data_IF_923548935505
#
_entry.id   IF_923548935505
#
_cell.length_a   1.000
_cell.length_b   1.000
_cell.length_c   1.000
_cell.angle_alpha   90.00
_cell.angle_beta   90.00
_cell.angle_gamma   90.00
#
_symmetry.space_group_name_H-M   'P 1'
#
loop_
_entity.id
_entity.type
_entity.pdbx_description
1 polymer ?
#
# COMPACT_ATOMS: atom_id res chain seq x y z
N UNK A 1 6.47 15.55 23.11
CA UNK A 1 7.47 15.91 22.28
C UNK A 1 7.53 15.32 21.21
N UNK A 2 7.54 15.70 19.86
CA UNK A 2 7.41 14.81 18.61
C UNK A 2 8.05 14.51 17.88
N UNK A 3 9.05 13.61 17.65
CA UNK A 3 9.78 12.88 17.39
C UNK A 3 9.92 12.49 15.66
N UNK A 4 9.99 13.99 14.98
CA UNK A 4 10.92 13.99 13.87
C UNK A 4 11.63 13.03 13.20
N UNK A 5 11.54 12.36 12.72
CA UNK A 5 12.67 11.02 12.46
C UNK A 5 13.05 11.75 10.96
N UNK A 6 14.26 12.40 10.87
CA UNK A 6 14.88 12.79 9.93
C UNK A 6 15.61 11.77 8.81
N UNK A 7 15.80 11.12 8.05
CA UNK A 7 16.94 11.03 7.44
C UNK A 7 16.70 10.45 5.99
N UNK A 8 15.90 11.12 4.88
CA UNK A 8 16.38 11.09 3.51
C UNK A 8 17.30 12.17 3.42
N UNK A 9 18.56 12.03 2.71
CA UNK A 9 19.55 12.92 2.10
C UNK A 9 18.59 13.54 0.67
N UNK A 10 18.63 14.49 0.53
CA UNK A 10 17.67 15.29 -0.52
C UNK A 10 18.92 15.15 -1.44
N UNK A 11 19.45 14.81 -2.75
CA UNK A 11 20.13 14.88 -3.61
C UNK A 11 19.47 15.74 -4.97
N UNK A 12 20.08 16.83 -4.97
CA UNK A 12 19.44 17.93 -6.05
C UNK A 12 20.00 17.38 -7.45
N UNK A 13 19.02 17.09 -8.36
CA UNK A 13 19.45 16.85 -9.98
C UNK A 13 18.71 17.57 -11.07
N UNK A 14 19.47 17.89 -12.24
CA UNK A 14 18.63 18.65 -13.22
C UNK A 14 18.16 17.95 -14.15
N UNK A 15 16.80 18.50 -14.62
CA UNK A 15 16.46 17.58 -15.43
C UNK A 15 15.38 18.66 -16.46
N UNK A 16 15.80 18.53 -17.78
CA UNK A 16 15.08 19.34 -18.84
C UNK A 16 13.08 18.56 -18.99
N UNK A 17 12.28 19.47 -18.80
CA UNK A 17 11.09 19.12 -18.68
C UNK A 17 10.05 19.78 -20.21
N UNK A 18 9.00 19.29 -21.06
CA UNK A 18 8.78 19.72 -22.02
C UNK A 18 7.76 20.69 -21.19
N UNK A 19 7.51 22.05 -21.62
CA UNK A 19 6.83 23.01 -21.44
C UNK A 19 5.06 22.99 -21.05
N UNK A 20 4.25 21.63 -21.37
CA UNK A 20 3.32 21.02 -21.94
C UNK A 20 3.15 20.67 -20.06
N UNK A 21 3.92 19.85 -20.09
CA UNK A 21 4.56 18.65 -18.93
C UNK A 21 4.48 20.32 -17.23
N UNK A 22 5.40 20.75 -17.35
CA UNK A 22 5.59 21.78 -16.76
C UNK A 22 4.61 22.28 -15.95
N UNK A 23 3.82 23.04 -17.33
CA UNK A 23 1.94 23.71 -17.07
C UNK A 23 1.16 22.89 -16.51
N UNK A 24 1.28 21.62 -16.68
CA UNK A 24 0.02 20.08 -15.75
C UNK A 24 0.85 20.25 -14.61
N UNK A 25 2.12 20.42 -14.13
CA UNK A 25 2.24 19.91 -13.08
C UNK A 25 2.06 21.01 -12.26
N UNK A 26 2.42 22.51 -12.43
CA UNK A 26 2.24 23.75 -11.51
C UNK A 26 0.40 23.81 -11.68
N UNK A 27 -0.41 23.34 -12.00
CA UNK A 27 -1.57 22.93 -12.09
C UNK A 27 -2.46 22.02 -11.39
N UNK A 28 -1.87 20.65 -11.49
CA UNK A 28 -1.81 19.91 -10.14
C UNK A 28 -1.25 20.42 -8.87
N UNK A 29 -0.68 20.73 -8.79
CA UNK A 29 0.12 21.75 -7.55
C UNK A 29 -0.26 22.61 -6.69
N UNK A 30 -1.14 23.63 -7.51
CA UNK A 30 -2.15 24.52 -7.11
C UNK A 30 -3.47 23.92 -6.31
N UNK A 31 -4.13 22.56 -7.32
CA UNK A 31 -5.34 22.06 -6.85
C UNK A 31 -5.25 21.05 -5.66
N UNK A 32 -3.69 20.78 -5.53
CA UNK A 32 -3.19 19.72 -4.29
C UNK A 32 -2.86 20.32 -3.19
N UNK A 33 -2.99 22.44 -3.77
CA UNK A 33 -2.14 22.67 -2.22
C UNK A 33 -0.61 22.04 -1.84
N UNK A 34 0.04 21.90 -2.99
CA UNK A 34 1.32 21.39 -2.88
C UNK A 34 2.54 22.53 -3.75
N UNK A 35 3.60 22.37 -3.11
CA UNK A 35 4.85 22.78 -4.12
C UNK A 35 5.14 22.08 -5.19
N UNK A 36 5.24 22.88 -6.27
CA UNK A 36 6.10 22.19 -7.66
C UNK A 36 6.79 20.60 -7.07
N UNK A 37 7.98 21.44 -6.07
CA UNK A 37 8.74 20.49 -5.79
C UNK A 37 8.48 19.07 -4.88
N UNK A 38 7.74 19.48 -3.99
CA UNK A 38 6.52 18.29 -3.25
C UNK A 38 6.28 17.07 -4.62
N UNK A 39 4.97 17.93 -5.38
CA UNK A 39 4.26 17.11 -6.18
C UNK A 39 5.23 16.59 -7.43
N UNK A 40 6.84 16.68 -7.61
CA UNK A 40 7.54 16.52 -8.73
C UNK A 40 8.32 15.18 -7.77
N UNK A 41 8.56 15.44 -6.86
CA UNK A 41 9.35 14.17 -5.56
C UNK A 41 8.23 12.98 -5.36
N UNK A 42 7.06 13.35 -5.39
CA UNK A 42 5.73 12.62 -5.18
C UNK A 42 5.85 11.52 -6.57
N UNK A 43 5.53 12.54 -7.75
CA UNK A 43 5.52 11.45 -8.88
C UNK A 43 6.73 10.52 -9.09
N UNK A 44 7.84 11.11 -9.12
CA UNK A 44 9.36 10.09 -8.96
C UNK A 44 9.72 8.98 -7.99
N UNK A 45 8.77 9.54 -6.54
CA UNK A 45 8.82 7.88 -6.32
C UNK A 45 7.97 6.93 -6.65
N UNK A 46 6.61 7.56 -6.83
CA UNK A 46 5.60 6.83 -7.44
C UNK A 46 6.19 5.90 -8.83
N UNK A 47 6.78 6.63 -9.36
CA UNK A 47 7.02 6.28 -10.90
C UNK A 47 8.44 4.75 -10.30
N UNK A 48 9.42 5.37 -9.65
CA UNK A 48 10.74 4.47 -9.70
C UNK A 48 10.21 3.13 -8.64
N UNK A 49 9.32 3.64 -7.80
CA UNK A 49 8.67 2.50 -6.57
C UNK A 49 7.49 1.81 -6.55
N UNK A 50 6.92 2.11 -7.47
CA UNK A 50 5.01 1.80 -8.37
C UNK A 50 5.13 1.19 -9.49
N UNK A 51 5.39 2.30 -10.33
CA UNK A 51 4.67 2.08 -11.63
C UNK A 51 6.11 0.82 -12.48
N UNK A 52 7.03 1.16 -11.94
CA UNK A 52 7.85 0.13 -12.57
C UNK A 52 7.76 -1.26 -12.45
N UNK A 53 7.37 -1.10 -10.62
CA UNK A 53 7.04 -2.48 -10.43
C UNK A 53 5.62 -3.36 -11.01
N UNK A 54 4.33 -2.35 -10.94
CA UNK A 54 3.16 -2.38 -12.02
C UNK A 54 3.51 -2.91 -13.16
N UNK A 55 4.04 -2.39 -13.81
CA UNK A 55 4.65 -2.36 -15.58
C UNK A 55 4.84 -4.26 -15.68
N UNK A 56 5.52 -4.64 -14.73
CA UNK A 56 5.88 -6.26 -15.04
C UNK A 56 4.91 -7.15 -14.46
N UNK A 57 4.17 -6.66 -14.19
CA UNK A 57 2.71 -7.18 -13.93
C UNK A 57 1.93 -7.16 -14.70
N UNK A 58 2.44 -6.70 -16.19
CA UNK A 58 0.63 -6.23 -16.98
C UNK A 58 -0.34 -5.39 -16.51
N UNK A 59 -0.06 -4.50 -15.41
CA UNK A 59 -1.14 -4.26 -14.60
C UNK A 59 -1.37 -3.15 -15.71
N UNK A 60 -3.80 -3.01 -15.57
CA UNK A 60 -3.52 -2.08 -16.39
C UNK A 60 -4.66 -0.97 -15.40
N UNK A 61 -4.37 0.60 -15.92
CA UNK A 61 -5.43 1.29 -15.18
C UNK A 61 -6.64 1.52 -15.87
N UNK A 62 -7.95 1.24 -14.43
CA UNK A 62 -9.17 1.19 -14.62
C UNK A 62 -9.76 1.83 -13.61
N UNK A 63 -10.89 2.53 -14.18
CA UNK A 63 -11.61 3.75 -13.24
C UNK A 63 -12.27 2.52 -12.32
N UNK A 64 -12.02 3.19 -11.10
CA UNK A 64 -12.37 2.77 -10.13
C UNK A 64 -13.88 2.43 -9.74
N UNK A 65 -15.20 3.15 -10.22
CA UNK A 65 -16.30 2.81 -10.24
C UNK A 65 -16.48 1.18 -11.49
N UNK A 66 -15.79 1.37 -12.49
CA UNK A 66 -16.16 0.20 -12.85
C UNK A 66 -15.79 -1.08 -12.10
N UNK A 67 -14.48 -1.09 -11.57
CA UNK A 67 -13.89 -2.08 -10.75
C UNK A 67 -15.09 -2.29 -9.86
N UNK A 68 -15.81 -1.64 -8.50
CA UNK A 68 -16.56 -1.57 -8.03
C UNK A 68 -17.94 -2.27 -8.67
N UNK A 69 -18.18 -2.13 -9.89
CA UNK A 69 -19.42 -2.40 -10.17
C UNK A 69 -18.98 -4.02 -11.08
N UNK A 70 -18.27 -4.30 -11.25
CA UNK A 70 -17.39 -5.58 -11.39
C UNK A 70 -17.22 -6.50 -10.02
N UNK A 71 -17.16 -6.20 -8.79
CA UNK A 71 -17.59 -6.72 -7.50
C UNK A 71 -18.64 -6.84 -7.25
N UNK A 72 -19.40 -5.79 -7.32
CA UNK A 72 -21.34 -6.12 -7.33
C UNK A 72 -21.89 -7.78 -8.01
N UNK A 73 -20.95 -7.89 -8.86
CA UNK A 73 -21.69 -8.94 -9.47
C UNK A 73 -21.27 -10.61 -9.26
N UNK A 74 -20.49 -10.27 -8.25
CA UNK A 74 -19.93 -11.64 -7.48
C UNK A 74 -21.03 -12.31 -6.49
N UNK A 75 -21.03 -12.89 -5.94
CA UNK A 75 -21.51 -13.42 -4.88
C UNK A 75 -20.17 -13.24 -3.57
N UNK A 76 -20.66 -13.52 -2.50
CA UNK A 76 -19.52 -13.14 -1.49
C UNK A 76 -18.32 -14.19 -1.68
N UNK A 77 -18.94 -15.56 -1.41
CA UNK A 77 -17.71 -16.65 -2.01
C UNK A 77 -16.72 -16.51 -2.95
N UNK A 78 -17.41 -16.02 -4.03
CA UNK A 78 -17.01 -15.39 -4.96
C UNK A 78 -15.53 -14.73 -5.03
N UNK A 79 -16.49 -13.41 -4.22
CA UNK A 79 -15.39 -12.87 -4.10
C UNK A 79 -13.99 -12.63 -2.98
N UNK A 80 -14.29 -13.64 -1.88
CA UNK A 80 -13.54 -14.67 -0.84
C UNK A 80 -12.61 -15.50 -1.74
N UNK A 81 -13.03 -16.14 -2.78
CA UNK A 81 -12.17 -16.77 -3.97
C UNK A 81 -11.22 -16.05 -4.37
N UNK A 82 -11.54 -15.01 -4.92
CA UNK A 82 -10.77 -13.99 -5.78
C UNK A 82 -9.70 -13.52 -4.81
N UNK A 83 -10.03 -13.04 -3.81
CA UNK A 83 -8.92 -12.78 -2.68
C UNK A 83 -8.17 -13.60 -2.22
N UNK A 84 -8.14 -15.12 -2.00
CA UNK A 84 -7.54 -15.91 -1.76
C UNK A 84 -6.62 -16.01 -3.03
N UNK A 85 -6.41 -16.11 -4.12
CA UNK A 85 -5.91 -16.38 -5.06
C UNK A 85 -5.19 -14.95 -5.41
N UNK A 86 -5.73 -13.68 -5.55
CA UNK A 86 -4.89 -12.36 -5.23
C UNK A 86 -3.71 -12.77 -4.49
N UNK A 87 -4.27 -13.02 -2.81
CA UNK A 87 -3.60 -13.04 -1.72
C UNK A 87 -1.74 -14.11 -1.99
N UNK A 88 -2.24 -14.97 -2.92
CA UNK A 88 -1.65 -16.06 -3.13
C UNK A 88 -0.45 -16.39 -4.01
N UNK A 89 -1.40 -15.62 -4.95
CA UNK A 89 -0.40 -15.91 -6.44
C UNK A 89 0.35 -14.01 -6.72
N UNK A 90 -0.73 -12.82 -6.70
CA UNK A 90 -0.50 -11.95 -7.19
C UNK A 90 0.21 -11.32 -5.78
N UNK A 91 -0.26 -10.72 -5.21
CA UNK A 91 0.47 -10.12 -3.45
C UNK A 91 1.66 -10.82 -3.14
N UNK A 92 1.97 -12.30 -3.42
CA UNK A 92 2.72 -12.73 -3.07
C UNK A 92 3.99 -12.27 -4.20
N UNK A 93 3.69 -12.70 -5.05
CA UNK A 93 4.78 -12.39 -6.95
C UNK A 93 4.93 -10.90 -6.73
N UNK A 94 4.30 -10.08 -6.38
CA UNK A 94 4.47 -8.53 -6.24
C UNK A 94 5.49 -8.12 -5.13
N UNK A 95 4.91 -8.98 -3.89
CA UNK A 95 6.10 -8.87 -2.77
C UNK A 95 6.99 -9.45 -3.18
N UNK A 96 7.53 -10.28 -3.53
CA UNK A 96 8.56 -10.86 -3.69
C UNK A 96 9.54 -10.32 -4.79
N UNK A 97 9.17 -9.55 -5.73
CA UNK A 97 9.22 -8.66 -7.12
C UNK A 97 10.03 -7.27 -6.35
N UNK A 98 9.14 -6.54 -5.58
CA UNK A 98 9.77 -5.52 -4.65
C UNK A 98 10.28 -5.45 -3.54
N UNK A 99 10.41 -6.43 -2.92
CA UNK A 99 11.03 -6.18 -2.06
C UNK A 99 11.53 -7.73 -1.23
N UNK A 100 11.28 -8.37 -2.18
CA UNK A 100 12.85 -9.83 -2.52
C UNK A 100 12.27 -10.71 -1.13
N UNK A 101 11.58 -10.51 -0.71
CA UNK A 101 10.69 -11.40 0.77
C UNK A 101 9.00 -11.34 0.61
N UNK A 102 9.02 -12.70 1.63
CA UNK A 102 7.59 -12.28 1.86
C UNK A 102 7.06 -12.38 3.62
N UNK A 103 7.38 -11.20 3.90
CA UNK A 103 7.47 -11.61 5.56
C UNK A 103 6.39 -10.79 5.87
N UNK A 104 5.92 -10.40 7.23
CA UNK A 104 4.81 -9.65 8.09
C UNK A 104 5.26 -8.34 7.53
N UNK A 105 6.72 -7.86 7.57
CA UNK A 105 6.96 -6.22 6.84
C UNK A 105 6.95 -6.20 5.41
N UNK A 106 7.40 -7.51 4.71
CA UNK A 106 6.47 -7.29 3.06
C UNK A 106 4.65 -6.73 3.25
N UNK A 107 4.06 -7.68 3.43
CA UNK A 107 2.84 -7.30 3.89
C UNK A 107 2.34 -6.39 3.94
N UNK A 108 2.99 -5.70 5.46
CA UNK A 108 2.59 -4.18 5.76
C UNK A 108 2.64 -3.42 5.02
N UNK A 109 3.73 -3.27 4.76
CA UNK A 109 4.22 -2.03 3.68
C UNK A 109 3.78 -2.74 2.03
N UNK A 110 3.63 -3.68 1.57
CA UNK A 110 2.31 -3.78 0.31
C UNK A 110 1.16 -3.03 0.44
N UNK A 111 0.23 -3.05 1.67
CA UNK A 111 -0.60 -2.21 2.03
C UNK A 111 -0.63 -0.54 2.69
N UNK A 112 0.53 -0.47 3.03
CA UNK A 112 0.79 1.10 3.07
C UNK A 112 1.53 1.70 1.69
N UNK A 113 1.72 0.86 0.76
CA UNK A 113 1.99 1.72 -0.67
C UNK A 113 0.91 1.70 -1.23
N UNK A 114 -0.51 0.33 -1.34
CA UNK A 114 -1.75 1.06 -1.75
C UNK A 114 -2.76 2.17 -1.27
N UNK A 115 -2.03 2.56 0.50
CA UNK A 115 -2.91 4.05 0.90
C UNK A 115 -2.08 4.89 0.05
N UNK A 116 -0.84 4.87 0.17
CA UNK A 116 0.14 5.85 -0.63
C UNK A 116 -0.43 6.13 -2.14
N UNK A 117 -1.07 4.80 -2.92
CA UNK A 117 -0.95 4.93 -4.60
C UNK A 117 -2.30 5.28 -5.01
N UNK A 118 -3.10 4.75 -3.87
CA UNK A 118 -4.67 4.86 -4.46
C UNK A 118 -5.27 5.81 -3.53
N UNK A 119 -6.08 6.79 -4.19
CA UNK A 119 -7.13 7.58 -3.74
C UNK A 119 -8.44 7.11 -2.32
N UNK A 120 -8.78 5.59 -3.16
CA UNK A 120 -9.74 4.97 -2.27
C UNK A 120 -9.27 4.10 -1.46
N UNK A 121 -8.06 4.16 -1.06
CA UNK A 121 -7.48 3.16 -0.33
C UNK A 121 -6.77 3.61 0.87
N UNK A 122 -7.44 3.90 2.41
CA UNK A 122 -5.91 4.10 3.53
C UNK A 122 -5.66 2.82 4.26
N UNK A 123 -4.47 2.86 4.69
CA UNK A 123 -3.79 1.93 5.74
C UNK A 123 -2.96 2.61 6.54
N UNK A 124 -3.76 2.50 8.19
CA UNK A 124 -2.72 2.51 9.31
C UNK A 124 -2.37 1.46 9.48
N UNK A 125 -0.89 1.00 10.68
CA UNK A 125 -0.85 0.45 11.36
C UNK A 125 0.15 1.03 12.23
N UNK A 126 -0.24 0.25 13.75
CA UNK A 126 0.20 1.25 14.89
C UNK A 126 0.54 -0.47 15.50
N UNK A 127 1.47 -0.40 16.26
CA UNK A 127 1.94 -1.65 17.45
C UNK A 127 2.22 -0.78 19.29
N UNK A 128 1.85 -2.28 20.15
CA UNK A 128 2.61 -1.70 21.42
C UNK A 128 2.97 -2.70 21.25
N UNK A 129 4.56 -3.23 21.52
CA UNK A 129 5.15 -4.19 21.64
C UNK A 129 4.94 -5.44 20.69
N UNK A 130 4.50 -6.57 21.03
CA UNK A 130 4.10 -7.40 20.28
C UNK A 130 2.95 -7.55 20.34
N UNK A 131 1.97 -6.48 20.06
CA UNK A 131 0.55 -6.37 19.86
C UNK A 131 0.34 -5.26 18.64
N UNK A 132 -0.42 -5.90 17.41
CA UNK A 132 -0.96 -4.95 16.58
C UNK A 132 -1.90 -4.58 16.11
N UNK A 133 -2.15 -3.87 15.36
CA UNK A 133 -3.77 -3.26 14.83
C UNK A 133 -3.11 -2.33 13.78
N UNK A 134 -4.13 -3.28 12.53
CA UNK A 134 -3.94 -2.21 11.18
C UNK A 134 -5.69 -2.00 11.42
N UNK A 135 -5.65 -1.08 10.36
CA UNK A 135 -7.04 -0.61 9.86
C UNK A 135 -6.91 -0.11 8.19
N UNK A 136 -7.88 -0.77 7.61
CA UNK A 136 -7.64 -0.54 6.06
C UNK A 136 -8.99 0.38 6.17
N UNK A 137 -9.30 1.57 5.89
CA UNK A 137 -10.46 2.00 5.25
C UNK A 137 -9.87 2.51 3.68
N UNK A 138 -11.63 2.10 3.25
CA UNK A 138 -11.51 1.87 1.38
C UNK A 138 -13.17 3.17 1.56
N UNK A 139 -13.34 3.54 -0.16
CA UNK A 139 -14.20 4.08 -1.01
C UNK A 139 -15.03 3.41 -1.84
N UNK A 140 -15.02 1.77 -1.86
CA UNK A 140 -16.05 0.56 -2.70
C UNK A 140 -16.58 -0.04 -2.23
N UNK A 141 -17.25 0.19 -1.32
CA UNK A 141 -18.59 -0.76 -0.98
C UNK A 141 -18.06 -1.65 -0.22
N UNK A 142 -19.23 -2.89 0.83
CA UNK A 142 -18.96 -4.45 1.39
C UNK A 142 -18.21 -4.76 0.64
N UNK A 143 -18.78 -5.27 -0.77
CA UNK A 143 -18.02 -6.23 -1.58
C UNK A 143 -16.32 -6.20 -1.14
N UNK A 144 -15.85 -5.08 -1.54
CA UNK A 144 -14.67 -5.21 -1.21
C UNK A 144 -14.20 -5.19 0.20
N UNK A 145 -15.14 -4.85 0.68
CA UNK A 145 -14.26 -4.95 2.87
C UNK A 145 -14.58 -6.59 2.44
N UNK A 146 -15.32 -7.54 1.88
CA UNK A 146 -14.91 -8.87 2.09
C UNK A 146 -14.09 -9.51 1.30
N UNK A 147 -13.49 -9.09 -0.03
CA UNK A 147 -12.24 -9.28 -0.41
C UNK A 147 -11.49 -8.54 0.43
N UNK A 148 -10.60 -7.37 1.25
CA UNK A 148 -9.64 -7.28 1.87
C UNK A 148 -9.50 -8.40 3.11
N UNK A 149 -10.73 -8.24 3.53
CA UNK A 149 -11.12 -9.22 5.03
C UNK A 149 -10.56 -10.15 4.31
N UNK A 150 -10.93 -11.01 3.64
CA UNK A 150 -10.18 -12.63 2.99
C UNK A 150 -9.08 -12.28 2.66
N UNK A 151 -8.22 -11.70 1.64
CA UNK A 151 -7.26 -10.89 1.36
C UNK A 151 -5.93 -11.19 2.52
N UNK A 152 -6.55 -10.29 3.66
CA UNK A 152 -5.57 -9.90 4.82
C UNK A 152 -5.53 -11.48 5.26
N UNK A 153 -6.75 -11.85 5.34
CA UNK A 153 -7.06 -13.75 6.49
C UNK A 153 -5.66 -14.27 5.36
N UNK A 154 -5.40 -14.03 4.61
CA UNK A 154 -4.70 -15.27 3.47
C UNK A 154 -3.31 -15.27 3.41
N UNK A 155 -3.04 -13.98 3.72
CA UNK A 155 -1.78 -13.48 3.71
C UNK A 155 -1.26 -13.58 5.10
N UNK A 156 -1.64 -13.45 6.08
CA UNK A 156 -1.66 -13.62 7.75
C UNK A 156 -1.23 -14.53 7.84
N UNK A 157 -2.16 -15.98 7.42
CA UNK A 157 -2.43 -17.29 7.55
C UNK A 157 -1.20 -17.63 6.86
N UNK A 158 -0.50 -17.75 6.00
CA UNK A 158 0.66 -18.14 5.17
C UNK A 158 1.87 -18.21 5.78
N UNK A 159 1.90 -16.63 6.35
CA UNK A 159 3.00 -16.33 7.36
C UNK A 159 2.54 -17.21 8.91
N UNK A 160 1.81 -17.90 9.07
CA UNK A 160 1.49 -18.72 10.60
C UNK A 160 1.25 -17.78 11.72
N UNK A 161 0.13 -16.34 11.47
CA UNK A 161 0.77 -15.46 12.00
C UNK A 161 -1.43 -15.20 12.31
N UNK A 162 -1.72 -15.56 13.28
CA UNK A 162 -3.54 -15.78 14.02
C UNK A 162 -3.20 -14.12 14.04
N UNK A 163 -4.44 -13.59 12.96
CA UNK A 163 -5.34 -12.09 13.09
C UNK A 163 -6.88 -12.57 13.31
N UNK A 164 -7.24 -11.83 14.43
CA UNK A 164 -8.58 -11.54 14.78
C UNK A 164 -8.50 -10.00 13.01
N UNK A 165 -10.07 -10.54 12.54
CA UNK A 165 -10.43 -9.43 11.92
C UNK A 165 -11.94 -9.13 11.90
N UNK A 166 -12.19 -7.86 11.97
CA UNK A 166 -12.94 -7.37 12.30
C UNK A 166 -14.05 -6.07 11.18
N UNK A 167 -15.18 -6.87 10.18
CA UNK A 167 -15.47 -6.03 8.61
C UNK A 167 -16.53 -4.94 9.08
N UNK A 168 -16.71 -3.54 8.26
CA UNK A 168 -17.73 -2.82 8.50
C UNK A 168 -17.93 -2.64 6.63
N UNK A 169 -19.01 -2.07 6.11
CA UNK A 169 -18.78 -1.85 4.56
C UNK A 169 -17.99 -0.90 3.99
N UNK A 170 -17.01 -0.54 4.39
CA UNK A 170 -15.92 0.33 3.96
C UNK A 170 -14.59 0.16 5.08
N UNK A 171 -14.31 -1.04 5.55
CA UNK A 171 -13.27 -0.77 6.78
C UNK A 171 -13.12 -2.50 6.99
N UNK A 172 -11.64 -2.41 7.14
CA UNK A 172 -10.92 -3.85 8.04
C UNK A 172 -10.15 -3.89 8.60
N UNK A 173 -10.50 -3.78 10.13
CA UNK A 173 -9.76 -3.75 10.83
C UNK A 173 -9.15 -5.00 11.58
N UNK A 174 -7.84 -5.16 11.46
CA UNK A 174 -7.06 -6.27 11.71
C UNK A 174 -5.96 -6.21 13.40
N UNK A 175 -6.33 -7.55 14.51
CA UNK A 175 -5.87 -7.18 15.49
C UNK A 175 -4.97 -8.75 15.73
N UNK A 176 -3.60 -8.81 16.12
CA UNK A 176 -2.79 -9.44 15.80
C UNK A 176 -1.67 -9.68 16.80
N UNK A 177 -0.72 -10.86 17.52
CA UNK A 177 0.26 -10.48 18.07
C UNK A 177 1.39 -11.11 17.31
N UNK A 178 2.68 -10.96 17.94
CA UNK A 178 3.65 -11.59 17.07
C UNK A 178 4.41 -11.97 18.37
N UNK A 179 5.27 -13.20 17.95
CA UNK A 179 6.90 -13.93 18.97
C UNK A 179 7.54 -12.79 18.91
N UNK A 180 8.28 -12.47 20.03
CA UNK A 180 9.56 -11.97 20.01
C UNK A 180 11.13 -12.09 19.34
N UNK A 181 10.66 -12.93 18.36
CA UNK A 181 11.68 -13.40 17.66
C UNK A 181 11.53 -13.06 16.57
N UNK A 182 10.66 -12.41 15.83
CA UNK A 182 10.28 -11.79 14.51
C UNK A 182 11.51 -10.34 14.50
N UNK A 183 11.62 -9.79 15.44
CA UNK A 183 12.51 -8.18 14.99
C UNK A 183 13.69 -8.77 15.32
N UNK A 184 14.29 -9.48 15.60
CA UNK A 184 15.89 -8.87 15.33
C UNK A 184 16.55 -10.36 14.24
N UNK A 185 16.03 -10.70 13.68
CA UNK A 185 16.14 -11.60 12.04
C UNK A 185 16.24 -10.48 11.01
N UNK A 186 16.33 -9.05 11.18
CA UNK A 186 16.30 -8.42 9.66
C UNK A 186 17.89 -7.82 10.32
N UNK A 187 18.43 -8.17 9.25
CA UNK A 187 19.88 -7.45 8.47
C UNK A 187 19.26 -5.81 8.55
N UNK A 188 20.43 -4.90 9.06
CA UNK A 188 19.60 -3.44 8.81
C UNK A 188 20.12 -3.43 7.29
N UNK A 189 18.70 -3.67 6.34
CA UNK A 189 18.41 -3.65 5.19
C UNK A 189 18.71 -1.87 5.20
N UNK A 190 19.54 -1.62 4.14
CA UNK A 190 19.99 0.30 3.85
C UNK A 190 18.51 0.50 3.87
N UNK A 191 17.59 1.47 4.71
CA UNK A 191 16.19 1.72 4.48
C UNK A 191 16.76 2.80 3.08
N UNK A 192 15.90 2.58 2.14
CA UNK A 192 15.83 3.70 1.41
C UNK A 192 14.29 4.02 2.20
N UNK A 193 15.00 5.30 2.51
CA UNK A 193 13.62 5.68 3.74
C UNK A 193 12.48 6.28 2.81
N UNK A 194 11.67 5.92 3.16
CA UNK A 194 10.07 6.37 2.17
C UNK A 194 10.08 7.11 3.34
N UNK A 195 10.32 7.90 3.79
CA UNK A 195 10.00 8.88 4.80
C UNK A 195 8.49 8.78 4.64
N UNK A 196 7.92 8.63 6.05
CA UNK A 196 6.50 9.48 5.89
C UNK A 196 6.89 10.94 5.96
N UNK A 197 6.37 11.55 5.07
CA UNK A 197 6.20 13.03 5.27
C UNK A 197 4.56 13.29 5.02
N UNK A 198 4.15 13.28 5.53
CA UNK A 198 2.77 14.39 5.38
C UNK A 198 2.87 15.23 4.28
N UNK A 199 1.58 14.31 3.30
CA UNK A 199 0.50 15.39 2.59
C UNK A 199 -0.61 15.47 3.62
#
# INVERSE_FOLDING_TARGET
MSTRNSDTRSITRTVRIDEDVQDAIEHIAEQQNLSVNALVNKALRKFAFWDTALEKFEAVSTPSQLLVKMMEYLSDQNAKDLARSAGTNIAKELMQFMFKEVTLNAVLRHFELQGVHHVSIHFDHSNEGEAHTIVMRHTMGPKWSIFYEELIRSLFTELGILIELERLDNQVTGRFRTARTAQEAAPRATAMSIARSAY
#
